data_IF_711213746696
#
_entry.id   IF_711213746696
#
_cell.length_a   1.000
_cell.length_b   1.000
_cell.length_c   1.000
_cell.angle_alpha   90.00
_cell.angle_beta   90.00
_cell.angle_gamma   90.00
#
_symmetry.space_group_name_H-M   'P 1'
#
loop_
_entity.id
_entity.type
_entity.pdbx_description
1 polymer ?
#
# COMPACT_ATOMS: atom_id res chain seq x y z
N UNK A 1 13.87 -14.62 29.63
CA UNK A 1 12.92 -14.41 29.21
C UNK A 1 11.99 -14.02 29.16
N UNK A 2 11.57 -13.93 30.91
CA UNK A 2 10.34 -13.26 31.47
C UNK A 2 10.71 -11.56 31.58
N UNK A 3 12.13 -11.01 31.87
CA UNK A 3 12.21 -9.84 31.91
C UNK A 3 11.97 -9.24 30.69
N UNK A 4 12.60 -9.53 29.26
CA UNK A 4 12.30 -9.37 27.91
C UNK A 4 10.48 -9.16 27.71
N UNK A 5 10.02 -9.98 28.39
CA UNK A 5 8.50 -10.11 28.12
C UNK A 5 7.69 -8.62 28.62
N UNK A 6 7.89 -8.92 30.07
CA UNK A 6 7.74 -7.51 30.92
C UNK A 6 8.33 -6.01 29.98
N UNK A 7 9.53 -5.76 29.73
CA UNK A 7 10.20 -4.49 29.24
C UNK A 7 8.75 -4.23 27.82
N UNK A 8 8.60 -5.89 27.02
CA UNK A 8 8.29 -5.38 25.80
C UNK A 8 6.52 -5.24 26.01
N UNK A 9 5.60 -5.61 27.64
CA UNK A 9 4.81 -5.44 27.89
C UNK A 9 4.39 -3.80 28.17
N UNK A 10 5.39 -3.08 28.42
CA UNK A 10 5.89 -1.82 29.31
C UNK A 10 5.82 -0.67 28.37
N UNK A 11 7.07 -1.09 27.53
CA UNK A 11 7.02 -0.02 26.38
C UNK A 11 6.49 -0.59 24.35
N UNK A 12 5.23 -1.86 24.84
CA UNK A 12 4.51 -1.38 23.50
C UNK A 12 3.53 -0.98 23.05
N UNK A 13 2.98 -0.25 24.47
CA UNK A 13 2.17 0.97 23.71
C UNK A 13 2.66 1.74 23.18
N UNK A 14 4.28 2.14 24.00
CA UNK A 14 4.71 3.72 23.63
C UNK A 14 5.51 3.48 22.16
N UNK A 15 5.71 2.09 22.02
CA UNK A 15 6.13 1.87 20.29
C UNK A 15 5.06 1.66 19.46
N UNK A 16 3.71 1.11 19.50
CA UNK A 16 2.72 1.39 18.51
C UNK A 16 2.38 2.61 18.82
N UNK A 17 2.11 3.67 19.64
CA UNK A 17 2.18 5.12 19.87
C UNK A 17 2.98 5.92 18.34
N UNK A 18 4.21 5.55 18.71
CA UNK A 18 5.37 6.02 17.76
C UNK A 18 4.86 5.60 16.25
N UNK A 19 5.06 4.41 16.08
CA UNK A 19 4.21 3.86 14.72
C UNK A 19 3.43 4.57 14.20
N UNK A 20 2.58 5.04 15.05
CA UNK A 20 1.11 5.38 14.29
C UNK A 20 0.77 6.82 13.96
N UNK A 21 2.38 7.57 14.93
CA UNK A 21 2.74 9.05 14.44
C UNK A 21 3.54 9.17 13.90
N UNK A 22 4.14 8.38 13.49
CA UNK A 22 5.33 8.79 12.32
C UNK A 22 4.83 8.02 10.88
N UNK A 23 3.61 7.03 10.99
CA UNK A 23 3.01 6.89 9.52
C UNK A 23 2.04 8.03 9.52
N UNK A 24 1.74 8.52 10.34
CA UNK A 24 0.45 9.37 10.39
C UNK A 24 1.19 10.57 9.76
N UNK A 25 2.29 10.96 10.52
CA UNK A 25 2.79 12.48 10.31
C UNK A 25 3.25 12.24 9.18
N UNK A 26 3.96 10.86 8.59
CA UNK A 26 4.49 11.02 7.46
C UNK A 26 3.93 10.80 5.96
N UNK A 27 2.93 10.18 5.98
CA UNK A 27 1.76 9.99 5.17
C UNK A 27 1.27 11.49 4.89
N UNK A 28 0.83 12.46 5.46
CA UNK A 28 0.40 13.60 5.62
C UNK A 28 1.52 14.67 5.02
N UNK A 29 2.80 14.97 5.14
CA UNK A 29 3.77 15.29 4.56
C UNK A 29 3.69 14.62 3.10
N UNK A 30 3.79 13.63 2.60
CA UNK A 30 4.13 13.04 1.32
C UNK A 30 2.67 13.09 0.72
N UNK A 31 1.64 13.48 1.37
CA UNK A 31 0.42 14.18 0.12
C UNK A 31 0.88 15.49 -0.14
N UNK A 32 1.40 16.51 0.87
CA UNK A 32 1.55 17.88 0.10
C UNK A 32 2.65 17.49 -0.96
N UNK A 33 3.70 16.51 -0.85
CA UNK A 33 5.04 16.07 -2.04
C UNK A 33 4.02 15.69 -3.63
N UNK A 34 2.89 14.55 -3.00
CA UNK A 34 2.46 14.11 -4.24
C UNK A 34 1.54 15.67 -5.32
N UNK A 35 0.88 16.26 -3.76
CA UNK A 35 0.17 17.45 -4.79
C UNK A 35 0.86 18.30 -5.13
N UNK A 36 2.15 18.78 -5.25
CA UNK A 36 3.05 19.33 -5.99
C UNK A 36 3.52 18.87 -7.50
N UNK A 37 3.29 17.50 -7.42
CA UNK A 37 2.94 16.81 -9.16
C UNK A 37 2.18 16.92 -9.78
N UNK A 38 0.98 17.57 -9.30
CA UNK A 38 -0.42 17.53 -9.98
C UNK A 38 -0.26 18.59 -11.22
N UNK A 39 1.00 19.06 -11.41
CA UNK A 39 1.17 20.38 -12.78
C UNK A 39 1.47 19.47 -13.55
N UNK A 40 1.91 18.14 -13.82
CA UNK A 40 2.44 17.17 -14.57
C UNK A 40 1.10 16.86 -15.49
N UNK A 41 -0.06 16.51 -14.48
CA UNK A 41 -1.28 16.02 -14.94
C UNK A 41 -2.03 17.11 -15.70
N UNK A 42 -2.13 18.61 -15.15
CA UNK A 42 -2.73 19.40 -15.90
C UNK A 42 -2.46 20.44 -16.85
N UNK A 43 -1.08 20.35 -16.72
CA UNK A 43 -0.49 21.16 -17.44
C UNK A 43 0.27 21.11 -18.30
N UNK A 44 1.21 19.93 -18.38
CA UNK A 44 2.16 18.96 -19.04
C UNK A 44 1.33 17.80 -19.52
N UNK A 45 0.27 17.17 -19.16
CA UNK A 45 -0.35 16.41 -20.36
C UNK A 45 0.48 14.49 -20.26
N UNK A 46 1.16 14.72 -19.07
CA UNK A 46 2.13 13.66 -18.94
C UNK A 46 1.94 12.67 -17.60
N UNK A 47 0.32 12.11 -17.97
CA UNK A 47 -0.60 11.46 -17.28
C UNK A 47 0.26 10.23 -16.87
N UNK A 48 0.96 9.69 -17.73
CA UNK A 48 1.60 8.39 -17.81
C UNK A 48 2.85 8.23 -17.01
N UNK A 49 4.02 9.36 -17.14
CA UNK A 49 5.24 9.42 -16.44
C UNK A 49 4.60 9.89 -15.18
N UNK A 50 3.62 10.67 -14.29
CA UNK A 50 2.87 11.21 -13.20
C UNK A 50 2.76 9.52 -12.70
N UNK A 51 2.02 9.01 -12.75
CA UNK A 51 1.37 7.77 -12.30
C UNK A 51 2.39 6.70 -12.37
N UNK A 52 3.79 6.33 -13.20
CA UNK A 52 5.12 5.72 -12.35
C UNK A 52 5.50 6.33 -11.55
N UNK A 53 5.53 8.50 -11.46
CA UNK A 53 6.35 8.39 -10.69
C UNK A 53 5.17 8.32 -9.11
N UNK A 54 3.93 8.55 -9.25
CA UNK A 54 3.03 8.21 -7.79
C UNK A 54 3.79 6.58 -7.53
N UNK A 55 3.53 6.03 -7.96
CA UNK A 55 3.64 4.55 -8.17
C UNK A 55 4.93 4.72 -7.01
N UNK A 56 6.28 4.42 -7.88
CA UNK A 56 7.38 4.69 -6.98
C UNK A 56 7.45 5.38 -5.87
N UNK A 57 6.91 7.12 -5.41
CA UNK A 57 7.11 7.47 -4.21
C UNK A 57 6.38 6.84 -3.38
N UNK A 58 4.93 6.58 -3.21
CA UNK A 58 4.46 5.66 -2.56
C UNK A 58 4.82 4.63 -2.06
N UNK A 59 5.21 3.83 -2.77
CA UNK A 59 6.35 2.63 -2.42
C UNK A 59 7.10 2.54 -1.66
N UNK A 60 8.02 3.54 -2.17
CA UNK A 60 9.54 4.08 -1.00
C UNK A 60 9.02 4.17 -0.03
N UNK A 61 7.74 4.91 0.40
CA UNK A 61 7.51 5.78 1.34
C UNK A 61 6.91 4.20 2.37
N UNK A 62 5.89 2.99 1.59
CA UNK A 62 6.00 2.10 2.58
C UNK A 62 7.40 1.47 3.02
N UNK A 63 8.55 1.84 2.93
CA UNK A 63 9.54 1.50 3.75
C UNK A 63 9.58 1.26 4.74
N UNK A 64 8.95 2.58 5.23
CA UNK A 64 9.12 3.47 6.93
C UNK A 64 7.75 1.96 7.80
N UNK A 65 6.63 1.93 7.49
CA UNK A 65 5.70 0.68 8.08
C UNK A 65 6.75 -0.41 8.17
N UNK A 66 7.18 -0.91 7.02
CA UNK A 66 7.93 -2.07 7.02
C UNK A 66 8.85 -2.64 7.95
N UNK A 67 9.84 -0.92 7.65
CA UNK A 67 11.12 -1.13 8.73
C UNK A 67 10.51 -1.33 10.15
N UNK A 68 9.64 -0.46 10.42
CA UNK A 68 8.69 -1.22 12.03
C UNK A 68 8.48 -2.34 12.51
N UNK A 69 7.92 -3.02 11.03
CA UNK A 69 7.62 -4.51 11.03
C UNK A 69 8.84 -5.47 11.16
N UNK A 70 9.54 -4.98 10.42
CA UNK A 70 11.21 -6.17 10.37
C UNK A 70 12.25 -5.67 11.60
N UNK A 71 12.11 -4.55 11.95
CA UNK A 71 13.14 -4.11 12.58
C UNK A 71 13.11 -3.87 14.13
N UNK A 72 11.69 -3.30 13.93
CA UNK A 72 11.22 -2.99 15.68
C UNK A 72 10.76 -3.69 16.25
N UNK A 73 9.65 -4.85 15.69
CA UNK A 73 8.43 -5.77 15.96
C UNK A 73 9.01 -6.85 16.01
N UNK A 74 10.01 -7.11 14.86
CA UNK A 74 10.62 -8.70 15.08
C UNK A 74 9.81 -9.21 14.06
N UNK A 75 9.06 -9.22 13.02
CA UNK A 75 8.27 -9.45 11.85
C UNK A 75 9.17 -10.62 11.50
N UNK A 76 8.93 -11.51 11.38
CA UNK A 76 9.95 -12.32 10.30
C UNK A 76 8.92 -12.88 9.13
N UNK A 77 9.04 -13.02 7.83
CA UNK A 77 8.03 -13.40 6.98
C UNK A 77 8.92 -14.69 6.34
N UNK A 78 8.13 -15.52 6.34
CA UNK A 78 8.59 -17.11 4.96
C UNK A 78 8.08 -16.87 4.07
N UNK A 79 8.06 -16.96 2.45
CA UNK A 79 7.89 -16.94 1.48
C UNK A 79 8.36 -18.07 0.57
N UNK A 80 6.93 -19.18 0.23
CA UNK A 80 7.24 -20.40 -0.66
C UNK A 80 6.62 -20.65 -1.50
N UNK A 81 7.19 -21.47 -2.23
CA UNK A 81 6.22 -21.34 -3.59
C UNK A 81 6.87 -20.84 -4.57
N UNK A 82 6.33 -20.75 -5.99
CA UNK A 82 6.58 -20.14 -7.21
C UNK A 82 6.57 -18.52 -6.88
N UNK A 83 8.00 -17.88 -7.79
CA UNK A 83 7.67 -16.29 -7.55
C UNK A 83 6.68 -15.68 -8.81
N UNK A 84 6.35 -14.69 -8.11
CA UNK A 84 5.29 -13.95 -8.86
C UNK A 84 5.99 -12.59 -10.16
N UNK A 85 5.81 -13.34 -11.43
CA UNK A 85 5.72 -12.70 -12.69
C UNK A 85 5.74 -11.05 -12.76
N UNK A 86 6.60 -10.21 -12.24
CA UNK A 86 6.66 -8.70 -12.36
C UNK A 86 6.27 -8.35 -13.73
N UNK A 87 6.42 -8.76 -14.76
CA UNK A 87 6.31 -8.91 -16.25
C UNK A 87 4.99 -8.84 -16.76
N UNK A 88 3.69 -9.57 -16.39
CA UNK A 88 2.74 -9.93 -15.91
C UNK A 88 1.73 -9.40 -15.16
N UNK A 89 0.54 -9.26 -15.91
CA UNK A 89 -0.47 -8.74 -14.76
C UNK A 89 -0.67 -9.98 -14.12
N UNK A 90 -1.18 -9.70 -12.76
CA UNK A 90 -2.21 -10.70 -11.66
C UNK A 90 -3.32 -10.56 -11.21
N UNK A 91 -3.62 -11.21 -10.97
CA UNK A 91 -4.80 -11.58 -9.58
C UNK A 91 -4.15 -12.03 -8.65
N UNK A 92 -4.17 -11.56 -6.96
CA UNK A 92 -3.43 -11.98 -5.97
C UNK A 92 -4.80 -11.94 -5.23
N UNK A 93 -4.65 -13.24 -4.96
CA UNK A 93 -5.60 -13.77 -3.82
C UNK A 93 -5.73 -14.42 -2.13
N UNK A 94 -5.95 -13.72 -1.15
CA UNK A 94 -5.17 -14.25 -0.24
C UNK A 94 -6.77 -13.81 0.86
N UNK A 95 -6.09 -14.79 2.08
CA UNK A 95 -6.95 -14.62 3.20
C UNK A 95 -6.94 -13.52 3.68
N UNK A 96 -7.85 -12.89 4.40
CA UNK A 96 -7.81 -12.02 5.22
C UNK A 96 -8.23 -12.32 6.61
N UNK A 97 -7.68 -12.00 7.49
CA UNK A 97 -7.22 -12.50 9.25
C UNK A 97 -6.78 -11.34 9.89
N UNK A 98 -6.42 -10.58 9.75
CA UNK A 98 -5.86 -9.30 10.42
C UNK A 98 -6.26 -8.13 9.71
N UNK A 99 -6.28 -7.29 10.59
CA UNK A 99 -6.52 -4.91 9.87
C UNK A 99 -4.78 -5.19 9.46
N UNK A 100 -3.69 -5.60 9.88
CA UNK A 100 -2.61 -5.52 9.23
C UNK A 100 -1.89 -6.59 8.19
N UNK A 101 -3.00 -7.30 7.65
CA UNK A 101 -2.72 -8.08 6.28
C UNK A 101 -2.05 -7.66 5.00
N UNK A 102 -2.52 -6.15 4.76
CA UNK A 102 -1.77 -5.88 3.83
C UNK A 102 -0.27 -5.47 3.78
N UNK A 103 0.31 -5.07 5.33
CA UNK A 103 1.40 -4.43 5.33
C UNK A 103 2.10 -6.01 5.17
N UNK A 104 1.74 -6.84 6.00
CA UNK A 104 2.26 -8.11 6.14
C UNK A 104 2.64 -8.86 4.44
N UNK A 105 1.60 -8.53 3.72
CA UNK A 105 1.33 -8.75 2.39
C UNK A 105 3.04 -8.15 1.49
N UNK A 106 2.93 -6.34 1.73
CA UNK A 106 3.91 -6.05 1.24
C UNK A 106 5.07 -6.43 1.55
N UNK A 107 5.50 -6.66 2.78
CA UNK A 107 6.93 -7.38 3.57
C UNK A 107 7.07 -8.66 2.27
N UNK A 108 6.18 -9.68 2.33
CA UNK A 108 6.26 -10.35 1.46
C UNK A 108 6.89 -10.49 -0.03
N UNK A 109 6.02 -9.15 -0.66
CA UNK A 109 6.31 -8.80 -2.03
C UNK A 109 7.88 -8.21 -1.92
N UNK A 110 8.28 -7.74 -1.31
CA UNK A 110 9.51 -7.19 -1.04
C UNK A 110 10.63 -8.53 -0.70
N UNK A 111 10.23 -9.12 -0.41
CA UNK A 111 11.24 -10.42 -0.20
C UNK A 111 11.60 -11.52 -1.49
N UNK A 112 10.19 -11.05 -2.18
CA UNK A 112 10.04 -11.54 -3.58
C UNK A 112 10.76 -10.95 -4.46
N UNK A 113 9.87 -9.80 -4.86
CA UNK A 113 10.45 -9.02 -5.82
C UNK A 113 10.02 -6.87 -5.30
N UNK A 114 10.58 -6.77 -4.76
CA UNK A 114 10.38 -5.52 -4.52
C UNK A 114 9.92 -4.23 -5.81
N UNK A 115 9.80 -4.23 -7.22
CA UNK A 115 9.20 -4.11 -8.01
C UNK A 115 8.30 -4.26 -7.60
N UNK A 116 7.16 -5.34 -7.47
CA UNK A 116 5.92 -5.68 -7.26
C UNK A 116 5.48 -4.79 -6.03
N UNK A 117 5.91 -4.11 -5.35
CA UNK A 117 5.64 -2.60 -4.40
C UNK A 117 4.93 -1.82 -5.13
N UNK A 118 5.21 -1.61 -6.79
CA UNK A 118 5.08 -0.24 -7.56
C UNK A 118 3.71 -0.85 -8.05
N UNK A 119 3.83 -1.96 -8.22
CA UNK A 119 2.64 -2.23 -8.94
C UNK A 119 1.66 -3.02 -8.09
N UNK A 120 1.61 -3.38 -6.91
CA UNK A 120 0.18 -4.01 -6.60
C UNK A 120 -0.58 -3.14 -6.20
N UNK A 121 -2.31 -3.37 -6.27
CA UNK A 121 -3.00 -2.97 -6.37
C UNK A 121 -3.80 -3.62 -4.58
N UNK A 122 -4.95 -2.95 -4.23
CA UNK A 122 -5.92 -3.64 -2.88
C UNK A 122 -6.96 -3.41 -3.41
N UNK A 123 -8.23 -4.37 -3.35
CA UNK A 123 -9.07 -4.00 -3.03
C UNK A 123 -9.69 -3.79 -1.36
N UNK A 124 -10.08 -2.43 -0.78
CA UNK A 124 -10.35 -1.93 0.59
C UNK A 124 -11.80 -1.52 0.64
N UNK A 125 -11.82 -1.50 2.02
CA UNK A 125 -13.59 -0.76 2.00
C UNK A 125 -13.22 0.91 1.86
N UNK A 126 -14.36 1.42 1.77
CA UNK A 126 -14.32 2.94 1.09
C UNK A 126 -14.19 3.72 1.92
N UNK A 127 -14.70 3.68 3.06
CA UNK A 127 -14.44 4.45 4.60
C UNK A 127 -12.93 4.67 4.58
N UNK A 128 -11.81 3.70 4.14
CA UNK A 128 -10.38 4.42 4.41
C UNK A 128 -10.15 5.52 3.55
N UNK A 129 -10.98 5.37 2.29
CA UNK A 129 -10.63 6.45 1.60
C UNK A 129 -10.58 8.20 2.08
N UNK A 130 -12.03 8.21 3.13
CA UNK A 130 -11.81 9.57 3.88
C UNK A 130 -10.83 9.28 5.46
N UNK A 131 -9.41 8.22 5.39
CA UNK A 131 -8.92 8.65 6.71
C UNK A 131 -7.56 9.74 5.95
N UNK A 132 -7.40 10.37 6.86
CA UNK A 132 -6.35 11.75 6.54
C UNK A 132 -5.06 11.24 6.29
N UNK A 133 -4.31 11.58 5.34
CA UNK A 133 -3.33 10.87 5.45
C UNK A 133 -3.48 10.03 4.13
N UNK A 134 -3.21 8.66 5.26
CA UNK A 134 -3.33 7.50 4.41
C UNK A 134 -4.30 7.12 3.17
N UNK A 135 -5.53 7.33 3.32
CA UNK A 135 -6.52 7.45 2.52
C UNK A 135 -6.44 8.15 1.34
N UNK A 136 -6.08 9.46 1.31
CA UNK A 136 -5.38 10.17 0.24
C UNK A 136 -4.23 9.53 -0.89
N UNK A 137 -3.45 9.00 0.00
CA UNK A 137 -2.67 8.33 -0.54
C UNK A 137 -2.69 6.99 -1.33
N UNK A 138 -3.81 6.23 -0.38
CA UNK A 138 -4.73 5.02 -1.46
C UNK A 138 -5.27 5.53 -2.79
N UNK A 139 -5.70 6.65 -2.46
CA UNK A 139 -6.14 7.22 -3.75
C UNK A 139 -5.58 7.30 -4.84
N UNK A 140 -4.35 8.29 -4.55
CA UNK A 140 -3.45 8.00 -5.41
C UNK A 140 -3.07 6.61 -5.96
N UNK A 141 -2.84 5.76 -5.08
CA UNK A 141 -2.51 4.63 -5.74
C UNK A 141 -3.34 3.83 -6.33
N UNK A 142 -4.53 4.63 -6.93
CA UNK A 142 -5.85 3.77 -7.33
C UNK A 142 -6.24 2.71 -7.19
N UNK A 143 -6.55 2.33 -5.39
CA UNK A 143 -7.05 1.46 -5.11
C UNK A 143 -8.61 1.30 -5.43
N UNK A 144 -9.08 -0.09 -5.51
CA UNK A 144 -10.44 -0.38 -5.56
C UNK A 144 -11.46 -0.25 -4.28
N UNK A 145 -12.10 0.69 -4.14
CA UNK A 145 -12.44 1.03 -2.69
C UNK A 145 -14.53 0.55 -3.26
N UNK A 146 -14.38 -0.41 -2.00
CA UNK A 146 -15.54 -1.05 -1.72
C UNK A 146 -16.72 -0.86 -0.55
N UNK A 147 -17.70 -0.43 -1.31
CA UNK A 147 -19.20 -0.18 -0.62
C UNK A 147 -20.00 -1.58 -0.11
N UNK A 148 -19.71 -2.49 -0.37
CA UNK A 148 -20.42 -3.88 -0.22
C UNK A 148 -21.51 -3.59 -0.86
N UNK A 149 -21.86 -3.26 -2.00
CA UNK A 149 -23.07 -3.13 -2.25
C UNK A 149 -22.77 -3.16 -3.89
N UNK A 150 -23.03 -4.59 -4.58
CA UNK A 150 -22.67 -5.01 -5.69
C UNK A 150 -23.05 -4.15 -7.56
N UNK A 151 -24.37 -3.13 -6.97
CA UNK A 151 -24.60 -2.59 -8.13
C UNK A 151 -23.99 -1.49 -8.04
N UNK A 152 -23.12 -0.92 -7.46
CA UNK A 152 -21.94 -0.31 -7.22
C UNK A 152 -20.58 -0.92 -6.87
N UNK A 153 -20.11 -1.86 -6.73
CA UNK A 153 -19.00 -2.05 -6.34
C UNK A 153 -18.43 -2.64 -7.78
N UNK A 154 -18.84 -3.10 -9.02
CA UNK A 154 -19.07 -4.02 -9.76
C UNK A 154 -18.63 -2.90 -11.04
N UNK A 155 -19.30 -2.33 -11.06
CA UNK A 155 -18.98 -1.00 -12.15
C UNK A 155 -17.86 -0.20 -12.03
N UNK A 156 -17.47 -0.16 -10.32
CA UNK A 156 -15.98 0.56 -9.71
C UNK A 156 -15.07 -0.63 -10.39
N UNK A 157 -15.25 -1.66 -10.17
CA UNK A 157 -14.11 -3.11 -10.45
C UNK A 157 -13.77 -3.06 -12.27
N UNK A 158 -14.89 -2.63 -12.62
CA UNK A 158 -14.72 -2.94 -14.16
C UNK A 158 -13.69 -1.90 -14.64
N UNK A 159 -14.49 -0.47 -14.40
CA UNK A 159 -13.45 0.91 -14.68
C UNK A 159 -12.03 0.73 -13.91
N UNK A 160 -11.78 0.07 -12.44
CA UNK A 160 -10.96 0.26 -12.30
C UNK A 160 -10.14 -0.73 -13.42
N UNK A 161 -9.95 -1.71 -13.60
CA UNK A 161 -9.58 -2.74 -14.70
C UNK A 161 -9.12 -2.44 -15.76
N UNK A 162 -10.02 -1.64 -16.74
CA UNK A 162 -10.10 -0.88 -17.57
C UNK A 162 -8.59 -0.16 -17.37
N UNK A 163 -8.96 0.91 -16.30
CA UNK A 163 -7.50 1.91 -16.29
C UNK A 163 -6.46 0.80 -16.14
N UNK A 164 -6.19 -0.09 -15.32
CA UNK A 164 -5.23 -0.61 -15.44
C UNK A 164 -4.72 -1.20 -16.19
N UNK A 165 -5.28 -1.97 -17.30
CA UNK A 165 -5.23 -2.39 -18.61
C UNK A 165 -4.47 -0.91 -20.07
N UNK A 166 -5.04 -0.11 -19.73
CA UNK A 166 -4.54 0.99 -20.32
C UNK A 166 -3.43 1.90 -19.97
N UNK A 167 -3.08 1.16 -18.66
CA UNK A 167 -1.56 2.34 -17.87
C UNK A 167 -0.46 1.92 -18.21
N UNK A 168 -0.29 1.10 -19.27
CA UNK A 168 0.81 0.24 -19.75
C UNK A 168 1.86 -0.44 -18.22
N UNK A 169 1.16 -0.45 -17.36
CA UNK A 169 1.73 -1.13 -16.50
C UNK A 169 1.15 -2.30 -16.05
N UNK A 170 1.95 -3.24 -15.48
CA UNK A 170 1.66 -4.78 -15.31
C UNK A 170 0.69 -5.01 -13.66
N UNK A 171 -0.04 -4.39 -13.16
CA UNK A 171 -0.68 -4.40 -12.06
C UNK A 171 -0.52 -5.86 -11.54
N UNK A 172 -0.63 -5.77 -10.18
CA UNK A 172 -0.74 -7.05 -9.59
C UNK A 172 -2.00 -6.69 -8.75
N UNK A 173 -3.57 -7.00 -8.86
CA UNK A 173 -4.54 -6.41 -8.29
C UNK A 173 -4.96 -7.66 -6.82
#
# INVERSE_FOLDING_TARGET
>A
MWLARVIRRLFGPIIGFSFAIIVFGTSVFGNYIVTLFLPMITVFNFHLKWRALMDRAISFWMVIPMFYLQFVYGVKIRVTGDSIEADEPAIIIMNHRTRLDWLYFKLALWRVNPWLMTTYRIALKELVKHVPGIGFGMQFMQYIFLKRDMNVDFPRMDKAIEYYSESKQNYQV
#
